data_IF_697386970440
#
_entry.id   IF_697386970440
#
_cell.length_a   1.000
_cell.length_b   1.000
_cell.length_c   1.000
_cell.angle_alpha   90.00
_cell.angle_beta   90.00
_cell.angle_gamma   90.00
#
_symmetry.space_group_name_H-M   'P 1'
#
loop_
_entity.id
_entity.type
_entity.pdbx_description
1 polymer ?
#
# COMPACT_ATOMS: atom_id res chain seq x y z
N UNK A 1 1.16 1.44 14.25
CA UNK A 1 1.47 1.81 13.06
C UNK A 1 0.45 1.07 11.93
N UNK A 2 -0.33 -0.13 12.66
CA UNK A 2 -1.09 -0.89 11.46
C UNK A 2 -2.27 -0.98 12.96
N UNK A 3 -3.62 -1.44 11.89
CA UNK A 3 -4.82 -1.82 12.97
C UNK A 3 -5.31 -3.09 12.41
N UNK A 4 -5.09 -4.37 13.25
CA UNK A 4 -6.01 -5.39 13.32
C UNK A 4 -5.15 -6.50 12.06
N UNK A 5 -5.82 -6.91 11.22
CA UNK A 5 -5.61 -7.55 10.34
C UNK A 5 -5.61 -7.27 8.62
N UNK A 6 -6.25 -6.31 8.61
CA UNK A 6 -6.48 -5.78 7.32
C UNK A 6 -5.15 -5.24 6.70
N UNK A 7 -4.30 -5.45 7.05
CA UNK A 7 -3.04 -4.82 6.03
C UNK A 7 -2.35 -5.59 5.68
N UNK A 8 -1.73 -5.00 4.42
CA UNK A 8 -1.08 -5.96 3.39
C UNK A 8 0.31 -5.37 2.94
N UNK A 9 1.71 -6.04 2.71
CA UNK A 9 2.61 -6.25 2.79
C UNK A 9 2.49 -6.72 1.36
N UNK A 10 3.37 -6.28 0.42
CA UNK A 10 4.00 -6.79 -0.61
C UNK A 10 5.67 -6.59 -1.77
N UNK A 11 6.26 -7.63 -1.87
CA UNK A 11 7.67 -7.16 -2.44
C UNK A 11 7.51 -7.94 -3.78
N UNK A 12 8.04 -7.23 -5.03
CA UNK A 12 8.12 -8.05 -6.63
C UNK A 12 9.11 -8.90 -6.46
N UNK A 13 8.98 -9.61 -6.69
CA UNK A 13 9.41 -10.88 -7.28
C UNK A 13 10.20 -11.31 -8.98
N UNK A 14 11.41 -10.84 -9.01
CA UNK A 14 12.25 -10.53 -10.28
C UNK A 14 11.96 -12.77 -10.83
N UNK A 15 11.81 -12.97 -10.05
CA UNK A 15 11.85 -14.80 -10.56
C UNK A 15 10.57 -14.87 -11.26
N UNK A 16 9.24 -14.14 -10.59
CA UNK A 16 8.23 -14.80 -10.83
C UNK A 16 6.93 -14.16 -11.72
N UNK A 17 7.79 -13.75 -12.74
CA UNK A 17 7.78 -13.16 -14.06
C UNK A 17 6.58 -11.81 -13.86
N UNK A 18 7.23 -10.62 -13.04
CA UNK A 18 6.34 -9.39 -12.70
C UNK A 18 5.12 -9.76 -11.65
N UNK A 19 5.41 -11.47 -10.89
CA UNK A 19 4.56 -11.36 -9.69
C UNK A 19 5.60 -10.73 -8.71
N UNK A 20 4.68 -10.97 -7.15
CA UNK A 20 5.09 -10.46 -5.90
C UNK A 20 4.69 -11.62 -4.75
N UNK A 21 5.64 -11.56 -3.92
CA UNK A 21 5.10 -11.91 -2.62
C UNK A 21 4.36 -10.46 -1.52
N UNK A 22 3.22 -11.38 -1.01
CA UNK A 22 2.31 -10.85 -0.10
C UNK A 22 2.05 -11.19 0.85
N UNK A 23 1.38 -11.16 2.04
CA UNK A 23 0.88 -11.40 3.17
C UNK A 23 -0.62 -12.46 2.91
N UNK A 24 -0.67 -13.58 3.49
CA UNK A 24 -1.98 -13.99 3.59
C UNK A 24 -3.10 -13.61 4.34
N UNK A 25 -4.51 -14.06 3.54
CA UNK A 25 -5.91 -13.12 3.95
C UNK A 25 -5.55 -13.57 5.38
N UNK A 26 -5.97 -12.07 6.43
CA UNK A 26 -6.08 -12.87 8.15
C UNK A 26 -4.65 -12.78 9.03
N UNK A 27 -3.66 -12.50 8.48
CA UNK A 27 -2.44 -12.70 9.40
C UNK A 27 -2.40 -10.99 9.77
N UNK A 28 -1.93 -11.11 11.16
CA UNK A 28 -1.33 -10.03 11.76
C UNK A 28 -0.41 -9.92 11.71
N UNK A 29 0.60 -8.64 11.22
CA UNK A 29 2.08 -7.82 11.23
C UNK A 29 2.43 -8.15 12.29
N UNK A 30 2.39 -8.15 13.63
CA UNK A 30 3.52 -8.44 14.66
C UNK A 30 3.52 -10.69 14.34
N UNK A 31 3.18 -11.28 14.21
CA UNK A 31 3.19 -12.55 13.56
C UNK A 31 3.61 -12.93 12.48
N UNK A 32 3.58 -12.00 11.02
CA UNK A 32 3.71 -12.21 9.81
C UNK A 32 5.83 -12.33 9.73
N UNK A 33 5.99 -13.84 9.36
CA UNK A 33 7.15 -14.07 9.19
C UNK A 33 7.55 -13.94 7.38
N UNK A 34 8.95 -13.69 6.81
CA UNK A 34 9.25 -13.81 5.53
C UNK A 34 8.47 -15.09 4.82
N UNK A 35 8.82 -16.15 5.74
CA UNK A 35 8.23 -17.54 5.36
C UNK A 35 6.54 -18.23 4.82
N UNK A 36 5.69 -16.48 5.50
CA UNK A 36 4.57 -17.29 5.48
C UNK A 36 3.81 -16.23 4.49
N UNK A 37 4.83 -15.17 3.52
CA UNK A 37 4.67 -14.79 2.61
C UNK A 37 4.11 -15.62 0.93
N UNK A 38 2.66 -15.12 1.17
CA UNK A 38 2.12 -16.15 -0.62
C UNK A 38 3.02 -15.33 -1.77
N UNK A 39 3.36 -16.44 -2.56
CA UNK A 39 4.04 -15.77 -3.96
C UNK A 39 2.20 -15.72 -4.99
N UNK A 40 2.94 -14.22 -5.79
CA UNK A 40 1.60 -14.39 -6.48
C UNK A 40 2.24 -14.18 -7.89
N UNK A 41 1.84 -15.48 -8.54
CA UNK A 41 2.83 -14.96 -10.04
C UNK A 41 1.40 -14.30 -10.90
N UNK A 42 2.29 -13.24 -11.81
CA UNK A 42 1.70 -12.14 -12.53
C UNK A 42 0.45 -13.33 -13.46
N UNK A 43 0.75 -14.22 -13.71
CA UNK A 43 -0.38 -15.07 -14.75
C UNK A 43 -1.86 -15.43 -13.69
N UNK A 44 -1.55 -15.71 -12.52
CA UNK A 44 -2.32 -16.46 -11.79
C UNK A 44 -3.35 -15.72 -10.75
N UNK A 45 -3.12 -13.93 -10.93
CA UNK A 45 -3.67 -13.03 -10.19
C UNK A 45 -5.55 -13.49 -10.61
N UNK A 46 -5.94 -13.69 -11.68
CA UNK A 46 -7.13 -14.03 -12.12
C UNK A 46 -7.75 -15.23 -11.31
N UNK A 47 -6.80 -16.09 -11.06
CA UNK A 47 -7.50 -17.15 -10.37
C UNK A 47 -7.43 -17.29 -9.04
N UNK A 48 -6.77 -16.17 -8.43
CA UNK A 48 -6.39 -16.05 -6.93
C UNK A 48 -7.45 -15.33 -6.12
N UNK A 49 -8.14 -14.31 -7.25
CA UNK A 49 -9.11 -13.11 -6.74
C UNK A 49 -10.74 -14.10 -6.02
N UNK A 50 -10.38 -15.54 -6.65
CA UNK A 50 -11.59 -16.38 -6.21
C UNK A 50 -11.39 -17.11 -5.33
N UNK A 51 -10.23 -16.62 -4.41
CA UNK A 51 -9.69 -17.79 -3.27
C UNK A 51 -9.42 -16.46 -2.16
N UNK A 52 -10.31 -15.84 -1.59
CA UNK A 52 -10.00 -14.85 -0.48
C UNK A 52 -9.85 -15.13 0.46
N UNK A 53 -9.48 -16.76 1.05
CA UNK A 53 -9.07 -17.04 1.89
C UNK A 53 -7.40 -17.31 1.83
N UNK A 54 -6.73 -17.05 0.92
CA UNK A 54 -5.48 -17.50 0.60
C UNK A 54 -4.68 -16.12 0.37
N UNK A 55 -5.31 -14.97 0.02
CA UNK A 55 -5.01 -13.71 -0.59
C UNK A 55 -5.78 -12.71 -0.64
N UNK A 56 -5.79 -11.85 0.29
CA UNK A 56 -7.03 -10.45 -0.15
C UNK A 56 -7.18 -10.29 -0.76
N UNK A 57 -8.26 -10.13 -1.93
CA UNK A 57 -8.23 -9.47 -3.10
C UNK A 57 -8.32 -8.09 -3.09
N UNK A 58 -8.52 -7.10 -2.13
CA UNK A 58 -8.18 -6.08 -2.63
C UNK A 58 -6.61 -5.70 -2.57
N UNK A 59 -5.62 -6.51 -2.04
CA UNK A 59 -4.51 -6.31 -1.86
C UNK A 59 -3.82 -7.08 -3.42
N UNK A 60 -4.45 -7.90 -3.88
CA UNK A 60 -3.93 -8.27 -5.34
C UNK A 60 -4.40 -7.97 -6.33
N UNK A 61 -5.74 -6.65 -6.20
CA UNK A 61 -5.62 -5.59 -7.13
C UNK A 61 -4.82 -4.58 -7.05
N UNK A 62 -4.57 -3.89 -5.95
CA UNK A 62 -4.20 -2.57 -5.62
C UNK A 62 -3.10 -2.97 -5.61
N UNK A 63 -2.38 -3.67 -5.22
CA UNK A 63 -0.85 -4.21 -5.40
C UNK A 63 -0.23 -4.70 -6.67
N UNK A 64 -1.08 -5.40 -7.46
CA UNK A 64 -0.82 -5.64 -8.47
C UNK A 64 -0.88 -4.26 -9.45
N UNK A 65 -1.68 -3.89 -9.34
CA UNK A 65 -1.77 -2.69 -10.23
C UNK A 65 -0.96 -1.71 -10.33
N UNK A 66 0.10 -1.01 -8.61
CA UNK A 66 0.95 -0.71 -8.65
C UNK A 66 2.28 -1.11 -9.12
N UNK A 67 2.79 -2.46 -8.59
CA UNK A 67 3.28 -3.25 -8.73
C UNK A 67 3.92 -3.10 -10.69
N UNK A 68 2.86 -3.33 -11.14
CA UNK A 68 3.04 -3.29 -12.97
C UNK A 68 2.90 -1.63 -13.45
N UNK A 69 2.32 -0.60 -12.73
CA UNK A 69 2.47 0.53 -13.52
C UNK A 69 3.13 1.61 -12.45
N UNK A 70 4.26 1.26 -11.53
CA UNK A 70 4.59 1.96 -10.67
C UNK A 70 6.02 1.47 -10.52
N UNK A 71 7.31 1.64 -11.22
CA UNK A 71 8.09 1.39 -11.56
C UNK A 71 9.39 0.91 -9.86
N UNK A 72 9.44 2.46 -9.42
CA UNK A 72 9.77 2.38 -8.23
C UNK A 72 9.40 1.36 -7.04
N UNK A 73 7.88 1.26 -6.93
CA UNK A 73 7.39 0.39 -6.17
C UNK A 73 7.38 -0.98 -6.27
N UNK A 74 9.24 -0.78 -5.88
CA UNK A 74 9.56 -2.50 -5.68
C UNK A 74 8.95 -3.41 -4.12
N UNK A 75 8.41 -2.30 -3.36
CA UNK A 75 7.70 -2.75 -2.35
C UNK A 75 6.76 -1.95 -1.70
N UNK A 76 5.80 -2.38 -1.35
CA UNK A 76 3.98 -1.77 -0.85
C UNK A 76 4.03 -2.19 0.39
N UNK A 77 3.74 -1.42 1.17
CA UNK A 77 3.15 -1.38 2.30
C UNK A 77 1.56 -0.49 2.82
N UNK A 78 0.61 -1.10 2.66
CA UNK A 78 -0.58 -0.24 3.19
C UNK A 78 -0.97 -0.85 4.43
N UNK A 79 -1.68 0.04 5.48
CA UNK A 79 -2.24 0.11 6.50
C UNK A 79 -2.85 1.49 6.91
N UNK A 80 -3.57 0.98 7.74
CA UNK A 80 -4.71 1.60 8.23
C UNK A 80 -4.41 2.74 9.82
N UNK A 81 -2.85 3.21 9.54
CA UNK A 81 -2.61 3.73 10.62
C UNK A 81 -3.12 5.09 11.55
N UNK A 82 -3.57 5.12 12.51
CA UNK A 82 -4.56 6.31 13.10
C UNK A 82 -4.40 7.80 12.74
N UNK A 83 -3.50 7.96 12.83
CA UNK A 83 -3.57 9.49 12.57
C UNK A 83 -3.28 9.49 10.68
N UNK A 84 -2.65 9.14 10.18
CA UNK A 84 -2.61 8.74 8.74
C UNK A 84 -4.03 8.99 8.05
N UNK A 85 -4.53 7.61 8.61
CA UNK A 85 -6.06 7.35 7.99
C UNK A 85 -7.08 8.97 8.46
N UNK A 86 -6.66 9.36 9.48
CA UNK A 86 -7.38 10.66 10.16
C UNK A 86 -6.99 11.56 9.28
N UNK A 87 -6.06 11.80 8.71
CA UNK A 87 -5.66 12.91 8.05
C UNK A 87 -6.33 12.39 6.56
N UNK A 88 -6.02 11.25 5.92
CA UNK A 88 -6.82 11.00 4.98
C UNK A 88 -8.58 10.81 4.38
N UNK A 89 -8.52 11.10 5.29
CA UNK A 89 -10.52 11.48 5.77
C UNK A 89 -10.86 12.49 5.75
N UNK A 90 -9.69 13.56 6.07
CA UNK A 90 -10.20 14.98 5.44
C UNK A 90 -10.40 15.70 4.61
N UNK A 91 -11.37 16.72 4.24
CA UNK A 91 -11.84 17.11 2.99
C UNK A 91 -10.30 17.64 2.07
N UNK A 92 -9.28 18.28 3.01
CA UNK A 92 -8.34 18.43 2.37
C UNK A 92 -7.07 17.68 3.20
N UNK A 93 -6.68 16.63 2.65
CA UNK A 93 -5.59 15.82 3.69
C UNK A 93 -4.23 16.29 3.23
N UNK A 94 -3.80 17.42 2.48
CA UNK A 94 -2.66 18.04 2.32
C UNK A 94 -1.73 18.39 3.60
N UNK A 95 -0.82 17.01 3.47
CA UNK A 95 0.02 17.21 4.45
C UNK A 95 1.17 18.50 4.97
N UNK A 96 1.52 19.45 5.59
CA UNK A 96 1.75 20.64 5.43
C UNK A 96 3.05 20.49 6.00
N UNK A 97 3.97 20.88 5.78
CA UNK A 97 5.64 20.80 5.90
C UNK A 97 6.13 21.68 6.76
N UNK A 98 5.61 21.55 8.16
CA UNK A 98 5.04 22.05 9.65
C UNK A 98 6.97 21.70 10.53
N UNK A 99 7.23 20.12 10.19
CA UNK A 99 8.85 19.73 11.32
C UNK A 99 9.09 19.39 9.66
N UNK A 100 10.56 18.57 10.55
CA UNK A 100 11.25 17.78 9.70
C UNK A 100 10.85 16.56 9.25
N UNK A 101 9.88 15.60 10.06
CA UNK A 101 9.16 14.52 9.81
C UNK A 101 8.25 14.88 8.24
N UNK A 102 7.46 15.86 8.73
CA UNK A 102 6.88 16.23 7.25
C UNK A 102 7.25 16.81 6.09
N UNK A 103 8.61 17.37 5.88
CA UNK A 103 9.23 17.84 5.19
C UNK A 103 9.50 16.84 4.20
N UNK A 104 10.07 15.36 4.32
CA UNK A 104 10.21 13.94 4.15
C UNK A 104 9.22 13.83 2.96
N UNK A 105 7.45 14.19 3.24
CA UNK A 105 6.65 14.00 2.26
C UNK A 105 6.48 15.18 1.82
N UNK A 106 6.89 16.51 1.39
CA UNK A 106 6.89 17.35 0.35
C UNK A 106 6.73 17.38 -0.46
N UNK A 107 6.03 17.28 -1.37
CA UNK A 107 5.73 17.01 -2.78
C UNK A 107 5.85 15.52 -3.25
N UNK A 108 5.81 14.41 -2.30
CA UNK A 108 5.90 12.87 -2.29
C UNK A 108 4.16 12.29 -2.01
N UNK A 109 3.52 13.07 -1.58
CA UNK A 109 2.06 12.54 -1.54
C UNK A 109 1.18 12.69 -2.80
N UNK A 110 0.51 11.19 -3.03
CA UNK A 110 -0.50 11.31 -4.31
C UNK A 110 -1.71 11.05 -3.10
N UNK A 111 -2.88 12.03 -3.78
CA UNK A 111 -4.18 11.72 -2.85
C UNK A 111 -4.77 10.94 -3.34
N UNK A 112 -5.65 10.03 -3.05
CA UNK A 112 -6.93 9.46 -3.98
C UNK A 112 -8.19 10.00 -3.61
N UNK A 113 -9.03 10.61 -3.85
CA UNK A 113 -10.22 10.85 -3.35
C UNK A 113 -11.69 10.47 -3.47
N UNK A 114 -11.62 9.55 -5.03
CA UNK A 114 -12.51 8.44 -4.98
C UNK A 114 -12.89 7.14 -4.53
N UNK A 115 -12.89 7.27 -3.43
CA UNK A 115 -12.85 6.09 -2.97
C UNK A 115 -14.41 5.30 -3.20
N UNK A 116 -13.98 4.52 -4.19
CA UNK A 116 -15.83 3.90 -4.67
C UNK A 116 -15.92 2.30 -3.80
N UNK A 117 -15.35 1.55 -3.11
CA UNK A 117 -15.34 0.32 -2.17
C UNK A 117 -14.07 -0.11 -2.18
N UNK A 118 -13.88 -1.10 -2.77
CA UNK A 118 -12.33 -2.02 -2.13
C UNK A 118 -11.80 -2.38 -3.15
N UNK A 119 -11.34 -1.21 -3.94
CA UNK A 119 -9.71 -0.78 -4.82
C UNK A 119 -9.95 -2.17 -6.09
N UNK A 120 -11.14 -2.94 -6.74
CA UNK A 120 -11.03 -3.21 -7.37
C UNK A 120 -10.38 -2.80 -9.16
N UNK A 121 -10.11 -3.28 -9.89
CA UNK A 121 -10.36 -3.54 -11.92
C UNK A 121 -9.98 -1.50 -11.96
N UNK A 122 -10.45 -1.20 -12.15
CA UNK A 122 -10.17 0.50 -12.74
C UNK A 122 -10.18 1.37 -11.36
N UNK A 123 -10.18 1.06 -10.18
CA UNK A 123 -9.95 2.01 -8.91
C UNK A 123 -8.87 1.75 -8.58
N UNK A 124 -8.28 0.26 -8.90
CA UNK A 124 -6.56 0.01 -8.50
C UNK A 124 -5.92 0.41 -9.63
N UNK A 125 -6.21 0.61 -10.66
CA UNK A 125 -5.56 1.73 -11.62
C UNK A 125 -5.79 3.07 -11.54
N UNK A 126 -6.68 3.48 -11.18
CA UNK A 126 -6.67 5.09 -10.66
C UNK A 126 -5.42 5.42 -9.52
N UNK A 127 -5.30 4.56 -8.63
CA UNK A 127 -4.66 4.58 -7.70
C UNK A 127 -3.32 4.53 -7.86
N UNK A 128 -2.85 3.73 -8.32
CA UNK A 128 -2.04 3.09 -9.56
C UNK A 128 -1.40 4.58 -10.06
N UNK A 129 -1.71 5.39 -10.66
CA UNK A 129 -1.70 6.27 -11.46
C UNK A 129 -1.45 7.86 -10.57
N UNK A 130 -2.67 7.82 -9.59
CA UNK A 130 -2.21 8.97 -9.08
C UNK A 130 -1.05 8.46 -7.75
N UNK A 131 -0.21 7.53 -7.47
CA UNK A 131 0.87 7.51 -6.90
C UNK A 131 1.83 8.08 -8.47
N UNK A 132 2.20 7.35 -9.08
CA UNK A 132 2.68 8.37 -10.06
C UNK A 132 4.33 8.14 -9.56
N UNK A 133 5.10 9.30 -9.51
CA UNK A 133 6.54 9.27 -9.17
C UNK A 133 6.59 9.63 -7.33
N UNK A 134 5.48 9.59 -6.99
CA UNK A 134 5.12 9.84 -5.29
C UNK A 134 5.47 8.77 -4.76
N UNK A 135 5.93 8.65 -3.31
CA UNK A 135 5.96 7.69 -2.41
C UNK A 135 5.27 6.99 -1.46
N UNK A 136 4.10 8.01 -1.37
CA UNK A 136 2.90 7.70 -0.72
C UNK A 136 1.43 8.01 -1.48
N UNK A 137 0.97 7.48 -1.14
CA UNK A 137 -0.76 7.80 -1.08
C UNK A 137 -0.99 7.63 -0.30
N UNK A 138 -2.49 8.85 0.12
CA UNK A 138 -3.51 8.86 0.86
C UNK A 138 -4.91 8.23 0.09
N UNK A 139 -5.33 7.41 0.43
CA UNK A 139 -6.86 7.23 0.38
C UNK A 139 -7.47 7.24 1.06
N UNK A 140 -8.83 8.16 0.53
CA UNK A 140 -9.71 8.79 1.63
C UNK A 140 -10.69 8.17 1.88
N UNK A 141 -11.06 8.27 3.07
CA UNK A 141 -11.74 7.38 4.22
C UNK A 141 -11.52 5.69 3.61
N UNK A 142 -9.97 5.99 3.93
CA UNK A 142 -9.70 4.03 3.99
C UNK A 142 -8.52 4.03 4.72
N UNK A 143 -7.16 4.06 4.13
CA UNK A 143 -5.95 4.51 4.67
C UNK A 143 -4.78 4.93 3.98
N UNK A 144 -3.74 4.89 4.12
CA UNK A 144 -2.50 5.03 3.60
C UNK A 144 -1.55 4.05 2.83
N UNK A 145 -0.81 4.36 2.09
CA UNK A 145 -0.03 2.77 1.12
C UNK A 145 1.38 4.07 1.12
N UNK A 146 2.84 3.22 1.38
CA UNK A 146 3.54 3.98 1.02
C UNK A 146 4.73 2.76 -0.01
N UNK A 147 5.46 3.55 -0.63
CA UNK A 147 6.07 2.74 -2.03
C UNK A 147 7.98 2.54 -1.41
N UNK A 148 8.65 2.03 -1.79
CA UNK A 148 9.80 1.83 -2.03
C UNK A 148 10.72 1.04 -2.99
N UNK A 149 11.74 1.38 -3.21
CA UNK A 149 12.60 0.58 -4.10
C UNK A 149 12.93 -0.78 -3.21
N UNK A 150 13.21 -0.60 -1.82
CA UNK A 150 13.46 -2.20 -0.79
C UNK A 150 12.28 -1.78 -0.07
N UNK A 151 12.34 -2.46 0.80
CA UNK A 151 11.68 -3.10 1.86
C UNK A 151 11.94 -2.05 3.16
N UNK A 152 13.30 -1.98 3.77
CA UNK A 152 13.64 -0.99 4.39
C UNK A 152 13.23 0.70 3.92
N UNK A 153 13.14 0.44 2.68
CA UNK A 153 12.73 2.35 2.18
C UNK A 153 11.50 2.40 2.01
N UNK A 154 10.59 1.24 1.89
CA UNK A 154 9.58 1.39 2.05
C UNK A 154 8.56 1.34 3.66
N UNK A 155 9.21 0.49 4.70
CA UNK A 155 9.09 0.78 6.23
C UNK A 155 9.78 2.12 6.50
N UNK A 156 10.63 2.34 6.56
CA UNK A 156 11.03 4.17 6.78
C UNK A 156 9.84 4.94 6.34
N UNK A 157 9.33 5.11 5.21
CA UNK A 157 8.65 6.00 4.79
C UNK A 157 7.08 5.91 5.77
N UNK A 158 6.66 4.45 6.16
CA UNK A 158 5.45 4.40 7.00
C UNK A 158 5.86 4.75 8.07
N UNK A 159 7.07 4.20 8.58
CA UNK A 159 7.33 4.56 10.24
C UNK A 159 7.17 6.19 10.11
N UNK A 160 7.60 6.75 9.58
CA UNK A 160 7.54 8.67 9.82
C UNK A 160 6.20 8.77 9.56
N UNK A 161 5.53 8.26 8.41
CA UNK A 161 3.97 8.76 7.83
C UNK A 161 3.65 8.97 9.12
N UNK A 162 3.47 7.09 9.80
CA UNK A 162 2.49 6.89 10.42
C UNK A 162 2.87 7.94 12.13
N UNK A 163 4.15 8.48 12.74
CA UNK A 163 4.44 9.42 13.50
C UNK A 163 3.57 10.72 13.39
N UNK A 164 3.09 10.70 12.11
CA UNK A 164 2.65 12.20 12.19
C UNK A 164 1.45 12.46 12.90
N UNK A 165 1.39 13.61 13.91
CA UNK A 165 0.53 14.25 14.38
C UNK A 165 -0.22 15.54 14.06
N UNK A 166 -1.31 15.51 13.83
CA UNK A 166 -2.21 16.12 13.89
C UNK A 166 -3.06 16.93 14.88
#
# INVERSE_FOLDING_TARGET
>A
MHEGIANHLSVCSPEAGGGFYVNGTGMHFSTIKASDLFLVEQSKINELKDKPELVDPTALHIHGSIHKKVPHAKCILHVHSKYATALAALEDPTLPPIDQNTMRFFNRVGVYRDFGGMGFEEESEKMASKIGNKKVLLMSNHGVLTTGQTVAEAFDELYYLSLIHI
#
